data_IF_766511325360
#
_entry.id   IF_766511325360
#
_cell.length_a   1.000
_cell.length_b   1.000
_cell.length_c   1.000
_cell.angle_alpha   90.00
_cell.angle_beta   90.00
_cell.angle_gamma   90.00
#
_symmetry.space_group_name_H-M   'P 1'
#
loop_
_entity.id
_entity.type
_entity.pdbx_description
1 polymer ?
#
# COMPACT_ATOMS: atom_id res chain seq x y z
N UNK A 1 26.79 -10.63 0.62
CA UNK A 1 25.59 -9.75 0.90
C UNK A 1 24.72 -9.58 -1.28
N UNK A 2 24.23 -10.37 -1.48
CA UNK A 2 23.97 -9.37 -2.94
C UNK A 2 22.83 -8.04 -2.55
N UNK A 3 23.22 -7.28 -3.02
CA UNK A 3 22.58 -5.62 -3.08
C UNK A 3 22.30 -5.88 -4.45
N UNK A 4 20.70 -6.01 -4.17
CA UNK A 4 20.09 -5.86 -5.66
C UNK A 4 19.71 -4.80 -6.10
N UNK A 5 20.17 -4.66 -7.13
CA UNK A 5 20.37 -3.34 -7.54
C UNK A 5 18.75 -3.15 -7.45
N UNK A 6 18.17 -2.07 -7.72
CA UNK A 6 16.84 -1.27 -8.34
C UNK A 6 16.62 -1.59 -10.09
N UNK A 7 15.70 -1.84 -10.19
CA UNK A 7 15.36 -2.23 -11.86
C UNK A 7 15.67 -0.86 -12.26
N UNK A 8 14.82 0.27 -11.48
CA UNK A 8 14.91 1.47 -12.33
C UNK A 8 15.40 2.77 -10.60
N UNK A 9 16.88 3.50 -11.59
CA UNK A 9 17.25 4.31 -11.08
C UNK A 9 16.48 5.20 -9.95
N UNK A 10 16.42 5.78 -9.01
CA UNK A 10 15.66 6.84 -8.84
C UNK A 10 16.23 7.98 -8.98
N UNK A 11 15.29 9.10 -9.36
CA UNK A 11 15.81 10.68 -9.72
C UNK A 11 16.87 11.28 -8.62
N UNK A 12 17.67 11.45 -8.97
CA UNK A 12 19.19 12.04 -8.08
C UNK A 12 18.62 13.85 -8.26
N UNK A 13 19.07 14.37 -7.25
CA UNK A 13 19.03 15.64 -7.38
C UNK A 13 19.91 16.30 -7.86
N UNK A 14 19.95 17.48 -8.72
CA UNK A 14 18.98 18.48 -8.19
C UNK A 14 17.86 18.09 -9.34
N UNK A 15 16.64 17.99 -8.37
CA UNK A 15 15.29 18.18 -8.72
C UNK A 15 14.64 19.11 -9.70
N UNK A 16 14.04 18.78 -11.00
CA UNK A 16 13.41 19.87 -11.84
C UNK A 16 12.61 20.74 -10.73
N UNK A 17 12.53 22.04 -10.94
CA UNK A 17 11.69 22.99 -10.04
C UNK A 17 10.41 22.10 -9.70
N UNK A 18 9.28 22.29 -10.69
CA UNK A 18 7.96 21.22 -10.48
C UNK A 18 8.03 19.79 -9.21
N UNK A 19 8.85 19.30 -9.25
CA UNK A 19 9.24 17.97 -8.96
C UNK A 19 9.88 18.58 -7.08
N UNK A 20 10.72 19.34 -7.00
CA UNK A 20 11.22 19.99 -5.84
C UNK A 20 10.06 20.69 -5.28
N UNK A 21 9.06 21.34 -5.52
CA UNK A 21 7.92 21.50 -5.34
C UNK A 21 6.92 20.28 -4.76
N UNK A 22 6.61 19.85 -4.96
CA UNK A 22 6.25 18.63 -4.58
C UNK A 22 7.01 17.68 -3.52
N UNK A 23 7.93 17.40 -3.54
CA UNK A 23 8.44 17.00 -2.59
C UNK A 23 8.54 17.93 -1.59
N UNK A 24 8.80 18.78 -1.88
CA UNK A 24 9.14 19.89 -0.06
C UNK A 24 7.81 20.31 0.31
N UNK A 25 6.60 19.41 -0.30
CA UNK A 25 4.91 19.72 0.30
C UNK A 25 5.16 18.55 0.98
N UNK A 26 5.09 17.18 0.12
CA UNK A 26 5.31 16.06 0.82
C UNK A 26 6.22 15.19 2.10
N UNK A 27 7.62 15.78 1.82
CA UNK A 27 8.37 15.47 2.45
C UNK A 27 8.20 16.03 4.00
N UNK A 28 8.33 15.41 5.40
CA UNK A 28 8.77 16.65 6.46
C UNK A 28 10.41 17.66 6.13
N UNK A 29 10.09 18.55 6.95
CA UNK A 29 11.28 19.21 6.56
C UNK A 29 12.09 18.23 6.95
N UNK A 30 13.34 18.78 5.80
CA UNK A 30 14.90 18.21 6.09
C UNK A 30 14.67 16.93 5.95
N UNK A 31 13.65 15.73 5.70
CA UNK A 31 13.69 14.70 5.09
C UNK A 31 13.71 14.43 3.54
N UNK A 32 14.99 13.76 3.62
CA UNK A 32 14.56 13.35 1.72
C UNK A 32 13.80 12.89 1.38
N UNK A 33 13.72 12.84 0.24
CA UNK A 33 12.11 11.85 -0.46
C UNK A 33 13.16 10.66 -0.77
N UNK A 34 11.64 9.56 -0.24
CA UNK A 34 11.84 8.50 -0.57
C UNK A 34 12.14 7.78 -1.64
N UNK A 35 13.27 6.51 -1.67
CA UNK A 35 13.49 6.17 -3.28
C UNK A 35 12.19 5.75 -4.03
N UNK A 36 10.98 5.32 -3.09
CA UNK A 36 9.69 5.12 -4.08
C UNK A 36 9.35 6.15 -4.31
N UNK A 37 9.50 7.33 -3.90
CA UNK A 37 8.86 9.02 -4.81
C UNK A 37 9.58 9.28 -5.82
N UNK A 38 11.15 9.45 -5.67
CA UNK A 38 12.27 9.54 -6.38
C UNK A 38 11.88 8.53 -8.28
N UNK A 39 11.72 7.12 -7.72
CA UNK A 39 11.25 6.35 -8.44
C UNK A 39 10.41 6.67 -9.34
N UNK A 40 9.18 6.49 -8.71
CA UNK A 40 7.67 6.47 -9.49
C UNK A 40 7.95 8.30 -10.37
N UNK A 41 8.56 8.99 -9.83
CA UNK A 41 8.69 10.61 -10.52
C UNK A 41 9.45 10.71 -12.17
N UNK A 42 9.90 9.36 -12.00
CA UNK A 42 10.25 9.06 -13.42
C UNK A 42 9.41 9.05 -14.72
N UNK A 43 8.11 8.68 -14.18
CA UNK A 43 6.73 8.72 -14.85
C UNK A 43 5.99 9.89 -14.50
N UNK A 44 5.54 10.81 -14.66
CA UNK A 44 4.95 11.86 -14.08
C UNK A 44 3.47 11.54 -14.23
N UNK A 45 3.54 10.99 -14.71
CA UNK A 45 1.32 10.42 -15.36
C UNK A 45 1.31 9.53 -13.79
N UNK A 46 2.04 8.87 -13.61
CA UNK A 46 2.14 7.44 -12.57
C UNK A 46 2.17 8.38 -11.40
N UNK A 47 3.19 8.94 -11.26
CA UNK A 47 3.67 9.70 -9.81
C UNK A 47 2.48 10.23 -9.24
N UNK A 48 1.29 10.99 -10.10
CA UNK A 48 0.19 12.18 -9.52
C UNK A 48 -0.69 11.43 -9.40
N UNK A 49 -0.76 9.98 -10.29
CA UNK A 49 -2.49 9.21 -9.52
C UNK A 49 -1.87 8.77 -8.93
N UNK A 50 -0.63 7.96 -8.27
CA UNK A 50 -0.28 7.31 -7.46
C UNK A 50 -0.39 8.22 -6.02
N UNK A 51 0.32 9.33 -5.78
CA UNK A 51 0.00 10.69 -4.93
C UNK A 51 -1.65 10.73 -4.80
N UNK A 52 -2.41 10.74 -5.55
CA UNK A 52 -3.71 11.19 -5.59
C UNK A 52 -5.04 10.59 -4.99
N UNK A 53 -4.21 8.99 -4.72
CA UNK A 53 -4.94 7.59 -4.16
C UNK A 53 -4.02 7.58 -2.87
N UNK A 54 -3.16 8.28 -1.65
CA UNK A 54 -2.25 7.83 -1.32
C UNK A 54 -3.23 8.00 0.19
N UNK A 55 -4.28 8.74 0.00
CA UNK A 55 -5.22 9.01 1.31
C UNK A 55 -3.97 9.31 2.92
N UNK A 56 -2.90 9.79 2.40
CA UNK A 56 -2.18 10.27 3.58
C UNK A 56 -2.27 11.39 4.50
N UNK A 57 -3.55 11.84 4.11
CA UNK A 57 -4.49 12.72 5.14
C UNK A 57 -4.87 12.48 6.17
N UNK A 58 -5.61 13.16 6.93
CA UNK A 58 -6.38 13.16 8.06
C UNK A 58 -8.06 12.17 8.05
N UNK A 59 -7.83 10.92 7.98
CA UNK A 59 -9.19 10.12 7.72
C UNK A 59 -9.94 10.34 9.06
N UNK A 60 -11.09 9.40 8.55
CA UNK A 60 -11.67 9.09 10.39
C UNK A 60 -11.13 7.94 10.95
N UNK A 61 -10.39 7.03 10.52
CA UNK A 61 -9.08 5.99 11.00
C UNK A 61 -8.87 6.73 11.97
N UNK A 62 -8.13 5.84 13.35
CA UNK A 62 -6.93 6.74 13.86
C UNK A 62 -5.59 6.42 13.29
N UNK A 63 -4.43 7.30 13.61
CA UNK A 63 -3.46 6.90 13.03
C UNK A 63 -2.95 5.03 13.15
N UNK A 64 -3.26 4.84 14.56
CA UNK A 64 -2.82 3.59 15.30
C UNK A 64 -3.44 2.61 13.98
N UNK A 65 -4.81 2.63 14.00
CA UNK A 65 -5.57 1.93 13.31
C UNK A 65 -4.84 1.77 11.83
N UNK A 66 -4.86 2.77 11.27
CA UNK A 66 -3.88 2.92 9.87
C UNK A 66 -2.67 2.41 10.09
N UNK A 67 -1.70 2.46 10.82
CA UNK A 67 -0.42 1.71 10.37
C UNK A 67 -0.69 0.55 10.81
N UNK A 68 -1.32 -0.14 11.75
CA UNK A 68 -1.76 -1.66 11.82
C UNK A 68 -2.56 -2.58 10.13
N UNK A 69 -3.34 -1.13 9.57
CA UNK A 69 -3.37 -2.25 8.07
C UNK A 69 -2.46 -1.70 7.28
N UNK A 70 -1.40 -0.88 7.09
CA UNK A 70 -0.67 -0.84 6.26
C UNK A 70 0.67 -1.70 6.60
N UNK A 71 0.92 -2.14 7.63
CA UNK A 71 2.10 -2.37 8.05
C UNK A 71 1.60 -4.20 7.84
N UNK A 72 0.45 -4.53 8.09
CA UNK A 72 -0.24 -5.80 7.76
C UNK A 72 0.32 -6.26 6.31
N UNK A 73 -1.10 -5.23 5.31
CA UNK A 73 -0.52 -5.03 4.21
C UNK A 73 0.70 -5.09 3.65
N UNK A 74 1.89 -4.64 3.99
CA UNK A 74 3.24 -4.66 3.58
C UNK A 74 3.55 -6.02 3.93
N UNK A 75 2.96 -6.61 4.63
CA UNK A 75 4.08 -7.72 5.28
C UNK A 75 3.43 -9.14 4.98
N UNK A 76 1.96 -8.89 4.33
CA UNK A 76 1.04 -9.85 3.23
C UNK A 76 2.08 -9.88 2.04
N UNK A 77 2.09 -8.59 1.43
CA UNK A 77 2.32 -9.03 0.26
C UNK A 77 4.54 -9.11 0.19
N UNK A 78 4.59 -9.25 1.34
CA UNK A 78 6.65 -9.35 1.17
C UNK A 78 7.24 -8.26 1.21
N UNK A 79 6.70 -7.17 1.05
CA UNK A 79 7.31 -5.88 0.91
C UNK A 79 8.32 -5.53 1.68
N UNK A 80 9.39 -5.61 2.11
CA UNK A 80 10.22 -5.37 3.53
C UNK A 80 10.71 -3.99 3.39
N UNK A 81 10.95 -2.72 2.06
CA UNK A 81 10.84 -1.94 1.41
C UNK A 81 10.09 -0.97 2.57
N UNK A 82 8.79 -1.01 2.30
CA UNK A 82 7.68 0.09 2.67
C UNK A 82 7.55 -0.58 4.33
N UNK A 83 7.06 -1.51 4.84
CA UNK A 83 7.08 -2.21 6.42
C UNK A 83 7.88 -1.52 6.73
N UNK A 84 9.28 -1.54 5.89
CA UNK A 84 10.54 -1.14 7.28
C UNK A 84 10.55 0.58 7.51
N UNK A 85 10.50 1.23 6.34
CA UNK A 85 9.88 2.57 6.26
C UNK A 85 8.74 2.88 7.43
N UNK A 86 7.37 2.27 7.27
CA UNK A 86 6.25 2.71 8.35
C UNK A 86 6.97 2.40 9.78
N UNK A 87 7.37 1.29 10.36
CA UNK A 87 7.79 0.40 11.52
C UNK A 87 8.96 2.22 11.78
N UNK A 88 9.86 2.32 11.24
CA UNK A 88 10.73 3.15 11.68
C UNK A 88 10.04 4.68 12.13
N UNK A 89 9.03 4.88 11.46
CA UNK A 89 8.52 6.42 11.55
C UNK A 89 7.51 6.40 12.08
N UNK A 90 6.97 5.34 12.54
CA UNK A 90 5.22 5.43 13.45
C UNK A 90 5.15 4.33 14.51
N UNK A 91 5.50 3.31 14.48
CA UNK A 91 5.45 2.56 15.06
C UNK A 91 5.62 2.74 17.04
N UNK A 92 6.36 3.83 16.73
CA UNK A 92 6.88 4.35 18.03
C UNK A 92 5.41 5.11 18.89
N UNK A 93 5.18 6.30 17.71
CA UNK A 93 4.28 7.43 17.68
C UNK A 93 2.92 6.75 17.89
N UNK A 94 2.84 5.33 17.38
CA UNK A 94 1.37 4.31 17.38
C UNK A 94 1.12 3.87 18.54
N UNK A 95 2.27 4.09 19.62
CA UNK A 95 2.86 2.46 20.61
C UNK A 95 2.73 1.25 20.07
N UNK A 96 2.87 0.56 18.63
CA UNK A 96 2.80 -0.17 18.70
C UNK A 96 4.53 -1.20 19.59
N UNK A 97 3.94 -2.14 20.27
CA UNK A 97 5.34 -2.88 20.96
C UNK A 97 6.21 -3.38 19.98
N UNK A 98 7.47 -3.89 20.39
CA UNK A 98 7.92 -5.08 19.75
C UNK A 98 6.87 -6.41 19.20
N UNK A 99 6.58 -7.38 20.15
CA UNK A 99 5.73 -7.93 19.90
C UNK A 99 4.57 -8.07 18.42
N UNK A 100 4.02 -7.05 18.80
CA UNK A 100 2.79 -6.37 17.62
C UNK A 100 3.51 -6.07 16.64
N UNK A 101 4.72 -5.14 16.76
CA UNK A 101 5.57 -5.23 14.97
C UNK A 101 5.90 -6.38 14.73
N UNK A 102 6.40 -7.37 15.15
CA UNK A 102 6.89 -8.84 15.52
C UNK A 102 5.44 -9.79 14.69
N UNK A 103 4.38 -9.58 15.17
CA UNK A 103 2.79 -9.98 14.83
C UNK A 103 2.75 -9.45 13.26
N UNK A 104 2.72 -8.15 12.98
CA UNK A 104 2.36 -8.09 11.89
C UNK A 104 3.30 -8.40 10.47
N UNK A 105 4.22 -9.43 10.78
CA UNK A 105 4.73 -10.21 9.79
C UNK A 105 4.58 -11.60 10.11
N UNK A 106 4.47 -11.91 11.57
CA UNK A 106 4.87 -13.50 11.59
C UNK A 106 3.29 -14.01 12.40
N UNK A 107 2.50 -13.07 12.80
CA UNK A 107 1.05 -13.25 13.01
C UNK A 107 0.13 -13.50 12.79
N UNK A 108 -1.02 -13.60 13.47
CA UNK A 108 -2.48 -13.85 12.52
C UNK A 108 -3.51 -12.67 13.52
N UNK A 109 -4.72 -12.72 12.90
CA UNK A 109 -5.43 -12.45 13.66
C UNK A 109 -5.91 -12.29 14.79
N UNK A 110 -5.14 -13.66 15.13
CA UNK A 110 -6.09 -14.33 16.10
C UNK A 110 -4.99 -13.99 17.58
N UNK A 111 -3.67 -13.66 17.04
CA UNK A 111 -2.25 -12.89 17.85
C UNK A 111 -2.97 -12.35 19.39
N UNK A 112 -2.85 -12.78 20.38
CA UNK A 112 -3.21 -11.71 21.78
C UNK A 112 -2.45 -11.08 22.50
N UNK A 113 -1.92 -10.67 21.67
CA UNK A 113 -0.84 -8.83 21.69
C UNK A 113 -1.82 -7.84 20.97
N UNK A 114 -3.03 -8.00 20.14
CA UNK A 114 -3.76 -7.24 19.78
C UNK A 114 -5.07 -7.09 20.42
N UNK A 115 -5.62 -5.72 20.69
CA UNK A 115 -7.30 -5.57 20.79
C UNK A 115 -8.26 -6.61 20.12
N UNK A 116 -9.56 -6.30 20.47
CA UNK A 116 -10.35 -6.98 19.72
C UNK A 116 -10.45 -6.89 18.44
N UNK A 117 -10.71 -5.21 18.57
CA UNK A 117 -11.14 -4.13 17.45
C UNK A 117 -10.18 -4.33 16.50
N UNK A 118 -8.54 -4.14 16.91
CA UNK A 118 -7.35 -4.33 15.78
C UNK A 118 -6.83 -5.12 15.07
N UNK A 119 -7.60 -6.96 16.03
CA UNK A 119 -7.70 -8.35 15.24
C UNK A 119 -8.35 -8.41 13.82
N UNK A 120 -9.84 -7.32 13.99
CA UNK A 120 -10.91 -7.05 12.81
C UNK A 120 -10.26 -6.47 11.50
N UNK A 121 -9.14 -5.18 12.35
CA UNK A 121 -8.16 -5.07 10.95
C UNK A 121 -7.55 -5.83 10.05
N UNK A 122 -6.41 -6.38 11.26
CA UNK A 122 -5.71 -7.72 10.71
C UNK A 122 -6.52 -8.58 9.74
N UNK A 123 -7.66 -8.90 10.35
CA UNK A 123 -8.50 -9.93 9.65
C UNK A 123 -9.32 -9.80 8.43
N UNK A 124 -9.56 -7.88 7.89
CA UNK A 124 -9.65 -7.49 6.69
C UNK A 124 -8.42 -7.39 5.62
N UNK A 125 -7.47 -6.71 6.36
CA UNK A 125 -5.92 -7.25 5.28
C UNK A 125 -6.15 -8.31 5.08
N UNK A 126 -5.91 -9.47 5.55
CA UNK A 126 -5.15 -11.02 5.24
C UNK A 126 -6.40 -11.22 4.43
N UNK A 127 -8.10 -11.42 4.89
CA UNK A 127 -9.23 -11.45 3.43
C UNK A 127 -8.97 -10.90 2.73
N UNK A 128 -9.09 -9.77 2.40
CA UNK A 128 -8.66 -8.83 0.92
C UNK A 128 -7.54 -9.47 0.22
N UNK A 129 -6.71 -10.15 0.95
CA UNK A 129 -5.35 -9.63 0.47
C UNK A 129 -5.39 -11.77 -0.29
N UNK A 130 -6.13 -12.47 0.49
CA UNK A 130 -6.72 -13.83 0.11
C UNK A 130 -6.97 -14.20 -0.99
N UNK A 131 -8.51 -13.46 -0.93
CA UNK A 131 -9.56 -13.87 -1.31
C UNK A 131 -9.88 -12.34 -2.61
N UNK A 132 -9.56 -10.58 -2.25
CA UNK A 132 -9.74 -10.23 -2.65
C UNK A 132 -11.26 -10.03 -2.55
N UNK A 133 -12.11 -10.13 -1.33
CA UNK A 133 -13.30 -10.47 -0.90
C UNK A 133 -13.52 -10.36 1.21
N UNK A 134 -14.53 -9.87 1.26
CA UNK A 134 -14.63 -10.26 2.89
C UNK A 134 -16.01 -11.20 2.80
N UNK A 135 -15.79 -11.66 3.95
CA UNK A 135 -17.12 -12.38 3.89
C UNK A 135 -18.01 -11.79 5.23
N UNK A 136 -19.14 -12.78 4.92
CA UNK A 136 -20.52 -11.81 5.64
C UNK A 136 -20.22 -11.51 6.92
N UNK A 137 -19.60 -12.67 7.51
CA UNK A 137 -18.85 -12.55 8.87
C UNK A 137 -17.99 -11.40 9.50
N UNK A 138 -17.54 -11.51 8.89
CA UNK A 138 -16.57 -10.43 9.10
C UNK A 138 -16.77 -8.76 8.67
N UNK A 139 -17.77 -9.03 7.75
CA UNK A 139 -18.34 -7.83 7.74
C UNK A 139 -19.29 -7.14 8.54
N UNK A 140 -20.24 -8.27 8.99
CA UNK A 140 -20.95 -8.11 10.45
C UNK A 140 -20.08 -7.66 11.72
N UNK A 141 -18.98 -8.15 11.73
CA UNK A 141 -18.44 -7.62 13.21
C UNK A 141 -17.58 -6.35 12.82
N UNK A 142 -17.06 -5.98 11.66
CA UNK A 142 -16.54 -4.93 11.23
C UNK A 142 -17.88 -3.56 11.40
N UNK A 143 -18.60 -3.89 10.66
CA UNK A 143 -19.85 -2.64 11.12
C UNK A 143 -20.33 -2.57 12.37
N UNK A 144 -20.04 -3.30 13.32
CA UNK A 144 -20.38 -3.33 14.66
C UNK A 144 -19.32 -2.93 15.24
N UNK A 145 -17.88 -2.72 14.82
CA UNK A 145 -17.07 -2.24 15.45
C UNK A 145 -17.22 -0.56 14.55
N UNK A 146 -17.41 -0.67 13.81
CA UNK A 146 -16.53 0.48 12.91
C UNK A 146 -17.28 1.25 12.29
N UNK A 147 -17.35 2.50 12.19
CA UNK A 147 -18.51 3.24 10.91
C UNK A 147 -17.91 2.88 9.68
N UNK A 148 -18.89 3.27 8.83
CA UNK A 148 -18.91 3.16 7.55
C UNK A 148 -17.75 3.54 7.10
N UNK A 149 -17.27 4.87 7.34
CA UNK A 149 -16.23 5.47 6.89
C UNK A 149 -14.75 4.94 7.07
N UNK A 150 -15.01 4.75 8.32
CA UNK A 150 -13.65 3.67 8.74
C UNK A 150 -13.71 2.15 8.38
N UNK A 151 -14.86 1.61 7.92
CA UNK A 151 -14.45 0.58 7.00
C UNK A 151 -14.03 0.30 5.55
N UNK A 152 -14.41 1.41 4.73
CA UNK A 152 -13.92 2.39 3.44
C UNK A 152 -13.20 2.79 3.43
N UNK A 153 -12.34 3.48 4.62
CA UNK A 153 -11.25 3.76 4.44
C UNK A 153 -10.05 2.83 4.52
N UNK A 154 -10.53 1.84 5.38
CA UNK A 154 -9.78 0.44 5.75
C UNK A 154 -9.39 0.03 4.67
N UNK A 155 -10.40 -0.51 4.12
CA UNK A 155 -10.91 -1.28 2.68
C UNK A 155 -9.61 -0.56 1.15
N UNK A 156 -9.58 0.85 1.69
CA UNK A 156 -9.15 1.52 0.56
C UNK A 156 -7.73 1.53 0.76
N UNK A 157 -7.07 1.63 1.96
CA UNK A 157 -5.64 1.39 2.24
C UNK A 157 -5.18 -0.07 2.06
N UNK A 158 -6.04 -1.12 2.32
CA UNK A 158 -5.76 -2.26 1.97
C UNK A 158 -5.14 -1.99 0.17
N UNK A 159 -6.08 -1.89 -0.54
CA UNK A 159 -5.71 -1.32 -1.87
C UNK A 159 -5.16 -1.08 -2.58
N UNK A 160 -4.55 0.34 -2.02
CA UNK A 160 -3.33 1.31 -2.25
C UNK A 160 -2.50 0.55 -1.65
N UNK A 161 -2.10 0.19 -0.65
CA UNK A 161 -1.14 -0.69 -0.59
C UNK A 161 -0.44 -1.78 -0.62
N UNK A 162 -1.35 -2.53 -1.32
CA UNK A 162 -0.34 -3.60 -2.37
C UNK A 162 -0.45 -2.64 -3.92
N UNK A 163 -0.67 -2.00 -3.91
CA UNK A 163 -0.57 -0.67 -5.25
C UNK A 163 1.07 -0.16 -4.69
N UNK A 164 0.85 0.47 -3.59
CA UNK A 164 2.54 0.71 -3.18
C UNK A 164 3.61 -0.53 -3.05
N UNK A 165 3.05 -2.17 -2.81
CA UNK A 165 4.07 -3.04 -2.68
C UNK A 165 4.23 -3.86 -3.90
N UNK A 166 3.62 -3.68 -4.63
CA UNK A 166 3.80 -3.77 -6.29
C UNK A 166 4.47 -2.97 -6.81
N UNK A 167 4.87 -1.79 -6.72
CA UNK A 167 5.72 -0.99 -7.05
C UNK A 167 7.08 -1.22 -6.50
N UNK A 168 7.01 -1.34 -5.36
CA UNK A 168 8.64 -1.15 -4.47
C UNK A 168 9.35 -2.46 -4.48
N UNK A 169 8.18 -3.96 -4.77
CA UNK A 169 8.66 -5.50 -4.92
C UNK A 169 9.11 -5.04 -6.53
N UNK A 170 8.41 -5.19 -7.13
CA UNK A 170 8.55 -5.07 -8.70
C UNK A 170 9.64 -3.96 -9.69
N UNK A 171 9.98 -3.15 -8.45
CA UNK A 171 11.43 -2.24 -9.09
C UNK A 171 12.25 -2.45 -8.29
N UNK A 172 11.93 -3.34 -7.11
CA UNK A 172 13.31 -4.18 -6.54
C UNK A 172 13.68 -2.89 -5.79
N UNK A 173 13.39 -2.07 -4.97
CA UNK A 173 13.96 -1.13 -4.00
C UNK A 173 14.49 -1.26 -2.89
N UNK A 174 15.96 -1.09 -3.09
CA UNK A 174 16.84 -1.20 -1.52
C UNK A 174 15.74 -0.97 -0.59
N UNK A 175 15.72 -1.35 0.59
CA UNK A 175 15.36 -0.26 2.04
C UNK A 175 15.92 0.85 2.55
N UNK A 176 15.45 1.73 2.85
CA UNK A 176 15.98 3.00 3.18
C UNK A 176 16.98 2.85 3.99
N UNK A 177 18.17 3.82 4.42
CA UNK A 177 19.17 3.49 5.41
C UNK A 177 18.60 3.56 6.72
N UNK A 178 17.44 4.16 7.02
CA UNK A 178 16.71 4.46 8.44
C UNK A 178 15.88 3.57 8.69
N UNK A 179 15.53 2.86 7.40
CA UNK A 179 14.34 1.47 7.42
C UNK A 179 14.63 0.87 8.47
N UNK A 180 13.74 0.10 9.52
CA UNK A 180 13.85 -1.10 10.01
C UNK A 180 13.83 -2.09 9.22
N UNK A 181 14.75 -3.18 9.75
CA UNK A 181 15.14 -4.39 8.97
C UNK A 181 13.96 -5.40 9.07
N UNK A 182 13.42 -5.39 8.06
CA UNK A 182 12.56 -6.90 8.17
C UNK A 182 13.06 -7.98 8.20
N UNK A 183 12.89 -8.98 9.06
CA UNK A 183 12.94 -10.06 9.07
C UNK A 183 12.71 -10.92 7.53
N UNK A 184 13.38 -11.56 7.14
CA UNK A 184 13.45 -12.30 5.63
C UNK A 184 12.17 -13.38 5.90
N UNK A 185 11.35 -12.89 5.40
CA UNK A 185 10.22 -14.24 5.21
C UNK A 185 10.98 -15.45 4.23
N UNK A 186 10.82 -16.60 5.07
CA UNK A 186 11.04 -17.56 4.36
C UNK A 186 10.37 -17.94 3.47
N UNK A 187 10.44 -17.56 1.97
CA UNK A 187 9.62 -17.67 0.96
C UNK A 187 9.36 -18.91 0.88
N UNK A 188 8.41 -19.68 0.84
CA UNK A 188 7.52 -20.87 0.67
C UNK A 188 7.65 -21.24 -0.70
N UNK A 189 8.06 -21.16 -1.30
CA UNK A 189 7.37 -21.34 -2.82
C UNK A 189 6.52 -21.11 -3.15
N UNK A 190 5.61 -20.51 -3.81
CA UNK A 190 4.29 -20.77 -3.98
C UNK A 190 4.11 -22.22 -4.80
N UNK A 191 3.02 -23.47 -4.25
CA UNK A 191 2.59 -24.51 -4.96
C UNK A 191 2.54 -24.77 -6.21
N UNK A 192 2.57 -25.32 -7.26
CA UNK A 192 2.39 -25.02 -8.65
C UNK A 192 0.19 -25.32 -8.44
N UNK A 193 0.38 -24.22 -8.85
CA UNK A 193 -1.20 -23.65 -9.71
C UNK A 193 -1.83 -24.78 -10.36
N UNK A 194 -2.39 -25.98 -9.66
CA UNK A 194 -2.77 -26.87 -10.02
C UNK A 194 -3.72 -26.19 -11.05
N UNK A 195 -3.86 -25.95 -12.47
CA UNK A 195 -4.26 -25.78 -13.30
C UNK A 195 -5.57 -26.75 -13.10
N UNK A 196 -6.82 -26.94 -12.74
CA UNK A 196 -7.83 -28.10 -13.06
C UNK A 196 -8.43 -27.23 -14.27
N UNK A 197 -7.94 -27.96 -15.38
CA UNK A 197 -8.30 -27.99 -17.10
C UNK A 197 -9.62 -28.21 -16.68
N UNK A 198 -10.59 -27.17 -16.97
CA UNK A 198 -11.71 -26.74 -17.95
C UNK A 198 -11.77 -26.66 -19.56
N UNK A 199 -12.07 -28.55 -19.66
CA UNK A 199 -12.64 -28.68 -20.85
C UNK A 199 -13.13 -27.30 -21.85
N UNK A 200 -12.44 -26.79 -22.61
CA UNK A 200 -13.29 -26.06 -23.96
C UNK A 200 -14.25 -26.84 -24.34
N UNK A 201 -15.29 -26.22 -24.62
CA UNK A 201 -15.99 -26.45 -25.10
C UNK A 201 -16.34 -25.38 -25.99
N UNK A 202 -15.81 -25.19 -27.57
CA UNK A 202 -16.64 -24.33 -28.75
C UNK A 202 -17.56 -23.49 -28.76
N UNK A 203 -17.83 -22.25 -28.73
CA UNK A 203 -18.70 -21.77 -29.64
C UNK A 203 -18.62 -20.39 -30.18
N UNK A 204 -18.21 -19.95 -31.16
CA UNK A 204 -17.45 -18.62 -31.70
C UNK A 204 -18.69 -17.80 -31.79
N UNK A 205 -18.13 -16.27 -31.40
CA UNK A 205 -18.66 -15.21 -31.65
C UNK A 205 -17.92 -13.86 -32.92
N UNK A 206 -18.58 -13.29 -33.52
CA UNK A 206 -18.35 -12.24 -34.31
C UNK A 206 -17.76 -11.49 -33.71
N UNK A 207 -16.43 -10.69 -34.68
CA UNK A 207 -15.85 -9.40 -34.41
C UNK A 207 -16.88 -8.08 -34.59
N UNK A 208 -16.46 -7.10 -33.81
CA UNK A 208 -17.27 -6.06 -34.21
C UNK A 208 -16.25 -4.94 -33.76
N UNK A 209 -15.88 -4.35 -35.23
CA UNK A 209 -15.45 -2.78 -35.56
C UNK A 209 -15.03 -1.77 -34.68
N UNK A 210 -13.75 -1.37 -34.32
CA UNK A 210 -13.90 0.38 -33.79
C UNK A 210 -14.42 1.02 -33.77
N UNK A 211 -14.73 1.89 -33.68
CA UNK A 211 -15.44 3.28 -33.58
C UNK A 211 -14.85 4.51 -32.73
N UNK A 212 -14.25 5.33 -33.20
CA UNK A 212 -13.31 6.41 -32.13
C UNK A 212 -14.15 7.61 -32.30
N UNK A 213 -14.12 8.33 -31.41
CA UNK A 213 -14.57 9.62 -30.96
C UNK A 213 -14.00 10.48 -30.04
N UNK A 214 -13.01 11.13 -30.55
CA UNK A 214 -12.57 12.50 -28.83
C UNK A 214 -13.84 13.13 -28.98
N UNK A 215 -14.00 13.74 -27.84
CA UNK A 215 -14.15 15.33 -27.28
C UNK A 215 -13.76 15.44 -26.08
N UNK A 216 -13.04 16.61 -25.69
CA UNK A 216 -12.21 17.64 -24.90
C UNK A 216 -13.04 18.90 -23.85
N UNK A 217 -12.47 18.99 -23.25
CA UNK A 217 -13.03 19.70 -22.02
C UNK A 217 -13.24 19.29 -21.05
N UNK A 218 -11.87 20.19 -19.83
CA UNK A 218 -11.57 21.33 -19.14
C UNK A 218 -13.01 22.06 -18.70
N UNK A 219 -12.62 21.88 -16.93
CA UNK A 219 -11.43 22.96 -16.59
C UNK A 219 -11.61 22.63 -14.82
N UNK A 220 -10.80 22.13 -14.18
CA UNK A 220 -10.35 22.72 -12.90
C UNK A 220 -10.11 24.16 -12.16
N UNK A 221 -10.32 24.21 -10.90
CA UNK A 221 -10.47 25.22 -10.02
C UNK A 221 -9.35 24.46 -8.90
N UNK A 222 -8.76 25.49 -8.75
CA UNK A 222 -7.34 25.43 -7.00
C UNK A 222 -8.72 24.85 -5.95
N UNK A 223 -8.26 23.92 -5.78
CA UNK A 223 -8.87 23.51 -4.28
C UNK A 223 -7.28 23.94 -3.06
N UNK A 224 -7.35 24.73 -2.42
CA UNK A 224 -6.35 24.78 -1.54
C UNK A 224 -6.43 24.11 -0.37
N UNK A 225 -5.41 22.89 -0.04
CA UNK A 225 -4.90 22.49 1.41
C UNK A 225 -4.56 23.04 2.00
N UNK A 226 -4.93 22.75 3.73
CA UNK A 226 -4.30 23.50 4.71
C UNK A 226 -3.25 23.33 5.15
N UNK A 227 -1.96 23.58 5.79
CA UNK A 227 -0.76 22.89 6.37
C UNK A 227 -1.48 21.52 7.08
N UNK A 228 -0.43 20.11 7.19
CA UNK A 228 -0.47 18.94 7.83
C UNK A 228 0.26 19.09 8.82
N UNK A 229 -0.62 18.65 10.08
CA UNK A 229 -0.02 17.78 11.16
C UNK A 229 -1.16 16.61 11.30
#
# INVERSE_FOLDING_TARGET
MTTSQPRVEPVVPPYPPELQAIFDRVMPPGVPPLSLFTTLARVPRVYERFRAGSLLDRGPLSLRHREIVIDRTCARCGCAYEWGVHVAFFAQRVALTPEQVRSTLRGDAADPTWSAEERLLIRLVDELHDSASITDGLWKELTAAFCLEQVFEAIALVGFYHTVSFFANGVKLAPEPFASPCPRRDVRAPGPFEAHGHATRTRGAPRLRRGASERAGGLGGPFEAPMLW
#
